data_IF_002426288614
#
_entry.id   IF_002426288614
#
_cell.length_a   1.000
_cell.length_b   1.000
_cell.length_c   1.000
_cell.angle_alpha   90.00
_cell.angle_beta   90.00
_cell.angle_gamma   90.00
#
_symmetry.space_group_name_H-M   'P 1'
#
loop_
_entity.id
_entity.type
_entity.pdbx_description
1 polymer ?
#
# COMPACT_ATOMS: atom_id res chain seq x y z
N UNK A 1 41.18 20.53 17.09
CA UNK A 1 39.98 20.33 16.81
C UNK A 1 39.83 18.97 15.74
N UNK A 2 40.78 18.80 14.73
CA UNK A 2 40.42 17.52 14.12
C UNK A 2 40.75 16.23 14.79
N UNK A 3 41.78 16.29 16.27
CA UNK A 3 42.24 15.09 16.72
C UNK A 3 40.39 14.93 17.86
N UNK A 4 39.99 15.70 18.63
CA UNK A 4 38.54 15.30 19.10
C UNK A 4 37.75 15.22 18.01
N UNK A 5 37.79 15.39 16.61
CA UNK A 5 36.56 14.71 15.59
C UNK A 5 36.69 13.66 15.41
N UNK A 6 38.11 13.02 15.11
CA UNK A 6 38.67 11.74 14.90
C UNK A 6 38.47 10.64 16.06
N UNK A 7 38.71 10.90 17.46
CA UNK A 7 38.67 10.28 18.66
C UNK A 7 36.64 10.19 18.66
N UNK A 8 35.99 11.40 18.57
CA UNK A 8 34.92 10.89 18.62
C UNK A 8 34.35 10.43 17.69
N UNK A 9 34.59 10.02 16.16
CA UNK A 9 34.40 9.10 14.92
C UNK A 9 34.73 8.01 15.55
N UNK A 10 35.91 7.37 16.11
CA UNK A 10 36.24 6.24 16.20
C UNK A 10 35.59 5.73 17.43
N UNK A 11 34.64 6.34 18.66
CA UNK A 11 33.74 6.11 19.72
C UNK A 11 32.86 5.51 19.01
N UNK A 12 32.34 6.06 17.39
CA UNK A 12 30.77 5.62 16.81
C UNK A 12 30.94 4.37 16.10
N UNK A 13 29.55 4.08 15.56
CA UNK A 13 29.60 2.70 14.78
C UNK A 13 29.97 3.20 14.06
N UNK A 14 30.49 2.47 12.77
CA UNK A 14 30.88 2.33 11.23
C UNK A 14 30.11 2.87 10.23
N UNK A 15 28.83 3.05 10.11
CA UNK A 15 27.83 3.51 9.65
C UNK A 15 27.69 4.64 9.09
N UNK A 16 28.32 5.97 10.64
CA UNK A 16 28.33 7.05 10.54
C UNK A 16 29.14 7.43 9.89
N UNK A 17 29.99 7.21 9.53
CA UNK A 17 31.34 7.27 8.46
C UNK A 17 30.76 7.85 6.94
N UNK A 18 29.61 6.88 6.66
CA UNK A 18 28.70 7.14 5.58
C UNK A 18 27.99 8.27 5.36
N UNK A 19 27.57 9.13 6.69
CA UNK A 19 26.56 10.07 6.90
C UNK A 19 27.37 11.40 7.51
N UNK A 20 28.52 11.08 8.07
CA UNK A 20 29.68 11.99 8.21
C UNK A 20 30.88 11.82 8.32
N UNK A 21 31.24 12.47 6.76
CA UNK A 21 32.88 12.32 6.35
C UNK A 21 33.32 13.24 7.45
N UNK A 22 34.16 12.90 7.84
CA UNK A 22 35.36 13.69 9.09
C UNK A 22 36.50 14.72 8.06
N UNK A 23 36.81 13.92 7.08
CA UNK A 23 37.82 14.72 6.09
C UNK A 23 37.45 16.05 5.38
N UNK A 24 35.48 16.35 5.90
CA UNK A 24 35.27 17.13 5.35
C UNK A 24 34.96 18.47 6.37
N UNK A 25 35.52 18.32 7.82
CA UNK A 25 35.08 19.28 8.48
C UNK A 25 36.39 19.35 9.20
N UNK A 26 36.56 20.82 9.54
CA UNK A 26 37.83 21.27 10.11
C UNK A 26 37.78 21.73 10.98
N UNK A 27 36.87 22.29 11.64
CA UNK A 27 36.28 22.90 13.07
C UNK A 27 35.43 22.04 13.70
N UNK A 28 35.03 21.69 15.08
CA UNK A 28 34.44 21.03 15.87
C UNK A 28 32.79 22.19 15.74
N UNK A 29 32.92 22.90 15.60
CA UNK A 29 31.75 23.32 15.27
C UNK A 29 31.01 23.01 13.94
N UNK A 30 31.80 23.18 12.94
CA UNK A 30 31.08 22.92 12.09
C UNK A 30 30.60 21.37 12.16
N UNK A 31 31.28 20.45 12.46
CA UNK A 31 31.29 18.95 12.79
C UNK A 31 29.42 18.98 13.79
N UNK A 32 29.64 20.15 14.86
CA UNK A 32 28.75 19.74 15.69
C UNK A 32 27.28 20.40 14.96
N UNK A 33 27.49 21.07 13.74
CA UNK A 33 26.15 21.55 13.35
C UNK A 33 25.78 20.95 12.56
N UNK A 34 26.69 19.99 11.40
CA UNK A 34 26.40 18.90 10.53
C UNK A 34 25.72 17.73 11.38
N UNK A 35 26.13 17.44 12.41
CA UNK A 35 25.75 16.35 13.53
C UNK A 35 23.52 16.52 13.72
N UNK A 36 24.06 18.03 14.35
CA UNK A 36 22.57 18.93 14.63
C UNK A 36 21.80 18.68 13.41
N UNK A 37 22.52 19.10 12.32
CA UNK A 37 21.35 18.65 10.85
C UNK A 37 20.92 17.22 10.47
N UNK A 38 21.42 16.21 10.85
CA UNK A 38 21.54 14.98 10.67
C UNK A 38 20.37 14.55 11.59
N UNK A 39 20.15 14.81 12.94
CA UNK A 39 19.63 14.41 14.02
C UNK A 39 18.27 15.23 13.34
N UNK A 40 18.41 16.97 13.04
CA UNK A 40 16.79 17.38 12.92
C UNK A 40 16.29 16.75 11.75
N UNK A 41 16.66 16.29 10.26
CA UNK A 41 16.24 15.57 9.16
C UNK A 41 15.71 14.38 9.51
N UNK A 42 16.31 13.14 10.58
CA UNK A 42 15.67 11.96 11.35
C UNK A 42 14.72 12.34 11.66
N UNK A 43 14.57 13.32 12.73
CA UNK A 43 13.44 13.65 13.85
C UNK A 43 12.23 14.09 13.01
N UNK A 44 12.57 14.89 11.98
CA UNK A 44 11.29 15.70 11.17
C UNK A 44 11.55 14.61 10.13
N UNK A 45 11.70 14.02 9.53
CA UNK A 45 11.36 13.18 7.83
C UNK A 45 10.22 13.53 7.45
N UNK A 46 9.98 14.01 6.42
CA UNK A 46 8.83 14.45 5.69
C UNK A 46 7.77 13.62 5.75
N UNK A 47 8.52 11.95 5.82
CA UNK A 47 7.60 11.01 5.89
C UNK A 47 7.68 10.24 6.65
N UNK A 48 8.01 10.36 7.89
CA UNK A 48 7.55 10.06 9.34
C UNK A 48 6.43 9.28 9.42
N UNK A 49 5.46 9.58 8.80
CA UNK A 49 4.13 8.89 8.84
C UNK A 49 4.80 7.05 7.49
N UNK A 50 5.36 6.13 8.47
CA UNK A 50 5.60 5.30 8.12
C UNK A 50 4.07 4.26 7.75
N UNK A 51 3.07 4.57 7.76
CA UNK A 51 1.91 4.39 7.39
C UNK A 51 1.69 3.88 5.77
N UNK A 52 2.34 4.27 5.37
CA UNK A 52 2.31 3.93 3.58
C UNK A 52 3.23 2.76 3.34
N UNK A 53 4.38 2.73 4.06
CA UNK A 53 5.60 1.59 3.94
C UNK A 53 4.52 0.55 4.85
N UNK A 54 4.38 0.66 5.81
CA UNK A 54 3.51 -0.23 6.78
C UNK A 54 2.18 -0.74 5.96
N UNK A 55 1.32 0.03 5.38
CA UNK A 55 0.30 -0.64 4.18
C UNK A 55 0.85 -1.56 3.21
N UNK A 56 2.27 -0.99 2.52
CA UNK A 56 2.85 -1.69 1.04
C UNK A 56 3.71 -3.27 1.63
N UNK A 57 4.10 -3.19 3.51
CA UNK A 57 4.53 -4.35 3.88
C UNK A 57 3.35 -5.18 3.77
N UNK A 58 2.22 -5.05 4.55
CA UNK A 58 1.03 -5.58 4.49
C UNK A 58 0.10 -6.26 3.34
N UNK A 59 0.60 -5.57 2.19
CA UNK A 59 -0.29 -5.72 0.51
C UNK A 59 0.84 -6.61 0.47
N UNK A 60 1.97 -6.80 0.41
CA UNK A 60 3.09 -7.59 -0.21
C UNK A 60 2.91 -9.20 0.46
N UNK A 61 2.55 -8.95 1.80
CA UNK A 61 2.38 -10.52 3.00
C UNK A 61 1.05 -10.85 2.71
N UNK A 62 0.24 -9.84 2.09
CA UNK A 62 -1.18 -10.56 1.59
C UNK A 62 -1.37 -11.60 0.51
N UNK A 63 -0.29 -10.67 -0.72
CA UNK A 63 0.36 -11.35 -2.17
C UNK A 63 1.31 -12.71 -1.87
N UNK A 64 2.06 -12.77 -1.02
CA UNK A 64 2.76 -13.94 -0.61
C UNK A 64 2.03 -14.90 0.04
N UNK A 65 1.46 -14.76 1.21
CA UNK A 65 0.38 -15.54 1.53
C UNK A 65 -0.80 -16.47 0.20
N UNK A 66 -0.67 -15.35 -0.27
CA UNK A 66 -1.94 -15.74 -1.74
C UNK A 66 -1.38 -16.62 -2.38
N UNK A 67 0.02 -17.43 -2.52
CA UNK A 67 0.67 -17.89 -3.15
C UNK A 67 0.88 -19.45 -2.49
N UNK A 68 0.79 -19.97 -1.87
CA UNK A 68 1.31 -21.52 -0.82
C UNK A 68 -0.37 -22.06 -1.60
N UNK A 69 -0.59 -22.53 -2.78
CA UNK A 69 -1.03 -23.89 -3.29
C UNK A 69 0.10 -24.97 -2.80
N UNK A 70 0.66 -25.09 -2.20
CA UNK A 70 0.83 -26.48 -1.81
C UNK A 70 -0.29 -27.44 -1.51
N UNK A 71 -1.16 -28.39 -1.83
CA UNK A 71 -1.84 -28.79 -2.12
C UNK A 71 -1.49 -30.45 -0.74
N UNK A 72 -2.43 -30.47 0.39
CA UNK A 72 -3.22 -31.14 1.16
C UNK A 72 -4.33 -30.49 1.54
N UNK A 73 -5.52 -31.56 1.78
CA UNK A 73 -6.52 -31.38 3.25
C UNK A 73 -7.67 -29.90 2.88
N UNK A 74 -7.90 -29.56 1.86
CA UNK A 74 -8.75 -28.89 2.09
C UNK A 74 -9.69 -28.80 0.14
N UNK A 75 -9.78 -29.93 0.03
CA UNK A 75 -10.76 -30.73 -1.20
C UNK A 75 -11.88 -29.80 -1.09
N UNK A 76 -12.85 -28.25 -1.55
CA UNK A 76 -13.76 -27.78 -1.54
C UNK A 76 -14.22 -28.73 -2.40
N UNK A 77 -15.09 -29.15 -2.06
CA UNK A 77 -16.14 -30.49 -2.58
C UNK A 77 -17.18 -29.42 -3.43
N UNK A 78 -16.93 -30.36 -5.08
CA UNK A 78 -17.37 -30.11 -5.89
C UNK A 78 -18.71 -30.07 -5.88
N UNK A 79 -19.55 -28.82 -5.54
CA UNK A 79 -20.81 -28.54 -5.12
C UNK A 79 -21.78 -28.72 -6.73
N UNK A 80 -21.82 -29.39 -7.35
CA UNK A 80 -22.68 -29.99 -8.86
C UNK A 80 -24.14 -29.66 -8.24
N UNK A 81 -24.47 -29.78 -6.81
CA UNK A 81 -25.94 -29.61 -6.96
C UNK A 81 -26.73 -28.05 -6.96
N UNK A 82 -25.69 -27.47 -7.15
CA UNK A 82 -26.19 -26.03 -7.93
C UNK A 82 -25.84 -26.25 -9.70
N UNK A 83 -26.85 -26.16 -10.47
CA UNK A 83 -26.61 -25.78 -12.00
C UNK A 83 -27.29 -24.66 -12.21
N UNK A 84 -26.51 -23.73 -13.07
CA UNK A 84 -27.26 -22.59 -13.81
C UNK A 84 -28.66 -23.03 -14.28
N UNK A 85 -29.35 -22.22 -14.02
CA UNK A 85 -30.29 -21.88 -15.39
C UNK A 85 -30.25 -21.34 -16.70
N UNK A 86 -29.01 -21.09 -16.80
CA UNK A 86 -28.11 -20.26 -17.59
C UNK A 86 -27.49 -20.96 -18.23
N UNK A 87 -26.50 -20.41 -19.45
CA UNK A 87 -24.98 -20.96 -19.77
C UNK A 87 -24.02 -21.07 -18.43
N UNK A 88 -23.83 -22.51 -18.22
CA UNK A 88 -22.77 -22.62 -16.99
C UNK A 88 -21.74 -22.25 -17.95
N UNK A 89 -20.33 -22.24 -16.51
CA UNK A 89 -19.01 -21.39 -16.89
C UNK A 89 -18.29 -22.37 -17.74
N UNK A 90 -18.56 -23.56 -17.47
CA UNK A 90 -18.26 -24.96 -18.40
C UNK A 90 -18.58 -25.07 -20.00
N UNK A 91 -20.00 -24.67 -20.45
CA UNK A 91 -20.22 -24.20 -21.64
C UNK A 91 -19.75 -23.22 -22.27
N UNK A 92 -19.32 -22.18 -21.59
CA UNK A 92 -18.71 -20.92 -22.17
C UNK A 92 -17.14 -20.88 -22.24
N UNK A 93 -16.71 -21.74 -21.76
CA UNK A 93 -14.95 -21.91 -22.05
C UNK A 93 -14.72 -21.00 -20.70
N UNK A 94 -15.48 -20.49 -19.95
CA UNK A 94 -14.98 -19.85 -18.34
C UNK A 94 -14.08 -19.96 -17.24
N UNK A 95 -13.47 -19.06 -16.50
CA UNK A 95 -13.26 -19.95 -15.12
C UNK A 95 -14.56 -20.87 -14.39
N UNK A 96 -14.46 -21.75 -13.44
CA UNK A 96 -14.53 -22.69 -12.55
C UNK A 96 -15.09 -21.89 -11.39
N UNK A 97 -15.89 -22.06 -10.92
CA UNK A 97 -16.52 -21.24 -9.65
C UNK A 97 -15.37 -21.16 -8.58
N UNK A 98 -14.87 -20.03 -7.89
CA UNK A 98 -13.87 -19.94 -7.34
C UNK A 98 -13.76 -20.21 -5.60
N UNK A 99 -15.85 -20.39 -5.18
CA UNK A 99 -15.56 -21.11 -4.21
C UNK A 99 -15.55 -22.50 -3.93
N UNK A 100 -16.14 -22.99 -4.60
CA UNK A 100 -16.23 -24.57 -5.16
C UNK A 100 -15.72 -25.37 -6.17
N UNK A 101 -15.13 -24.52 -7.03
CA UNK A 101 -14.53 -24.73 -8.17
C UNK A 101 -15.71 -26.11 -9.22
N UNK A 102 -16.63 -25.53 -8.36
CA UNK A 102 -17.39 -26.63 -9.81
C UNK A 102 -17.94 -25.90 -11.07
N UNK A 103 -17.90 -26.53 -12.46
CA UNK A 103 -18.09 -25.71 -13.59
C UNK A 103 -19.68 -25.71 -14.25
N UNK A 104 -20.36 -26.18 -13.30
CA UNK A 104 -22.06 -25.95 -13.39
C UNK A 104 -22.78 -24.64 -12.79
N UNK A 105 -22.51 -23.89 -12.31
CA UNK A 105 -22.72 -22.53 -12.03
C UNK A 105 -21.71 -21.17 -11.47
N UNK A 106 -22.27 -20.21 -11.90
CA UNK A 106 -21.71 -18.91 -11.84
C UNK A 106 -21.44 -18.66 -10.24
N UNK A 107 -19.98 -18.05 -9.76
CA UNK A 107 -20.06 -17.32 -8.81
C UNK A 107 -20.41 -16.63 -7.32
N UNK A 108 -21.92 -15.87 -8.46
CA UNK A 108 -22.87 -15.33 -7.48
C UNK A 108 -23.79 -16.19 -7.20
N UNK A 109 -23.86 -17.54 -7.81
CA UNK A 109 -25.16 -18.26 -7.54
C UNK A 109 -24.67 -19.65 -6.52
N UNK A 110 -23.50 -19.25 -6.46
CA UNK A 110 -22.79 -20.48 -5.16
C UNK A 110 -23.49 -20.12 -3.81
N UNK A 111 -23.60 -21.25 -3.35
CA UNK A 111 -24.57 -21.48 -1.89
C UNK A 111 -23.04 -20.77 -1.08
N UNK A 112 -21.85 -20.66 -1.20
CA UNK A 112 -20.67 -20.00 -0.93
C UNK A 112 -20.48 -18.48 -1.07
N UNK A 113 -21.57 -17.94 -1.86
CA UNK A 113 -21.31 -16.82 -2.24
C UNK A 113 -21.48 -15.46 -1.16
N UNK A 114 -21.47 -14.75 -1.24
CA UNK A 114 -21.74 -13.47 -0.21
C UNK A 114 -23.03 -12.65 -1.10
N UNK A 115 -22.88 -13.14 -1.77
CA UNK A 115 -23.89 -12.36 -3.05
C UNK A 115 -25.40 -12.20 -2.51
N UNK A 116 -25.85 -12.25 -1.24
CA UNK A 116 -26.84 -11.03 -0.93
C UNK A 116 -26.58 -8.89 -0.74
N UNK A 117 -25.84 -8.77 -0.32
CA UNK A 117 -25.74 -7.42 -0.34
C UNK A 117 -25.56 -6.23 -1.49
N UNK A 118 -26.31 -6.47 -2.18
CA UNK A 118 -25.99 -4.96 -3.41
C UNK A 118 -25.39 -3.61 -2.86
N UNK A 119 -24.09 -3.77 -3.11
CA UNK A 119 -23.66 -2.31 -2.88
C UNK A 119 -23.62 -1.50 -4.02
N UNK A 120 -24.55 -0.59 -3.55
CA UNK A 120 -24.72 0.74 -4.75
C UNK A 120 -22.89 2.13 -4.33
N UNK A 121 -22.76 1.92 -5.10
CA UNK A 121 -21.93 2.33 -5.48
C UNK A 121 -22.00 4.33 -5.68
N UNK A 122 -22.41 4.76 -4.50
CA UNK A 122 -22.97 6.89 -4.96
C UNK A 122 -21.77 7.42 -4.51
N UNK A 123 -21.07 8.10 -5.71
CA UNK A 123 -20.21 9.25 -5.70
C UNK A 123 -20.63 10.10 -4.93
N UNK A 124 -20.62 10.62 -3.59
CA UNK A 124 -21.24 11.88 -3.25
C UNK A 124 -20.32 13.21 -3.76
N UNK A 125 -20.65 14.10 -3.99
CA UNK A 125 -19.83 15.45 -4.68
C UNK A 125 -20.87 16.69 -3.70
N UNK A 126 -19.35 17.09 -3.09
CA UNK A 126 -19.61 17.86 -2.54
C UNK A 126 -19.30 18.93 -2.92
N UNK A 127 -20.35 20.20 -2.51
CA UNK A 127 -20.45 21.81 -3.44
C UNK A 127 -19.84 23.02 -2.63
N UNK A 128 -18.36 22.93 -2.71
CA UNK A 128 -18.10 24.07 -1.40
C UNK A 128 -18.07 25.56 -1.71
N UNK A 129 -18.19 26.75 -1.13
CA UNK A 129 -18.22 27.86 -1.64
C UNK A 129 -16.73 28.15 -2.55
N UNK A 130 -15.83 28.07 -2.01
CA UNK A 130 -14.71 27.88 -3.29
C UNK A 130 -15.12 27.31 -4.40
N UNK A 131 -15.88 25.90 -4.72
CA UNK A 131 -15.83 25.78 -6.14
C UNK A 131 -17.16 26.57 -6.81
N UNK A 132 -17.92 27.87 -6.09
CA UNK A 132 -18.80 28.13 -6.68
C UNK A 132 -18.48 29.67 -7.12
N UNK A 133 -17.41 30.37 -6.24
CA UNK A 133 -16.41 31.38 -6.86
C UNK A 133 -15.74 30.85 -8.16
N UNK A 134 -14.65 29.74 -7.90
CA UNK A 134 -14.44 29.42 -9.27
C UNK A 134 -15.51 28.76 -10.15
N UNK A 135 -16.77 28.56 -10.10
CA UNK A 135 -17.38 28.67 -11.15
C UNK A 135 -17.80 30.05 -11.73
N UNK A 136 -18.35 30.82 -10.73
CA UNK A 136 -18.60 32.01 -10.94
C UNK A 136 -17.44 32.94 -11.86
N UNK A 137 -16.39 32.63 -11.29
CA UNK A 137 -15.00 33.71 -12.46
C UNK A 137 -14.72 32.72 -13.33
N UNK A 138 -15.21 31.44 -13.45
CA UNK A 138 -15.58 30.68 -15.30
C UNK A 138 -16.29 31.21 -16.02
N UNK A 139 -17.76 31.53 -15.53
CA UNK A 139 -18.72 32.03 -15.99
C UNK A 139 -18.94 33.19 -16.22
N UNK A 140 -18.52 34.56 -15.62
CA UNK A 140 -17.83 36.05 -16.01
C UNK A 140 -16.61 36.13 -16.82
N UNK A 141 -15.75 34.75 -17.40
CA UNK A 141 -15.00 35.13 -18.82
C UNK A 141 -15.40 34.85 -19.52
N UNK A 142 -16.59 33.66 -19.39
CA UNK A 142 -16.81 33.03 -20.69
C UNK A 142 -18.63 32.92 -21.33
N UNK A 143 -18.90 33.65 -20.52
CA UNK A 143 -20.82 33.49 -20.57
C UNK A 143 -20.77 35.15 -20.19
#
# INVERSE_FOLDING_TARGET
DSEIILEVIAGIPEFWTTILNPEQYVTAMEFQSAIKYHETSLSHAPFADNSSLERWIWSLEQSMKGNLSTSSLGRSFKHDANVSKKATPESRNAHLCQHCNSGKHWDYECKHSHSGMRIARSKKAEWTVDDEEAQNGYNDLYY
#
